data_IF_421955601748
#
_entry.id   IF_421955601748
#
_cell.length_a   1.000
_cell.length_b   1.000
_cell.length_c   1.000
_cell.angle_alpha   90.00
_cell.angle_beta   90.00
_cell.angle_gamma   90.00
#
_symmetry.space_group_name_H-M   'P 1'
#
loop_
_entity.id
_entity.type
_entity.pdbx_description
1 polymer ?
#
# COMPACT_ATOMS: atom_id res chain seq x y z
N UNK A 1 20.29 -13.91 -4.99
CA UNK A 1 19.37 -13.75 -6.24
C UNK A 1 18.75 -11.99 -5.12
N UNK A 2 18.71 -11.00 -6.16
CA UNK A 2 18.04 -9.84 -5.37
C UNK A 2 16.65 -10.18 -5.50
N UNK A 3 16.34 -9.42 -3.97
CA UNK A 3 14.68 -9.92 -4.18
C UNK A 3 13.84 -8.78 -4.83
N UNK A 4 12.86 -9.93 -5.04
CA UNK A 4 11.68 -9.30 -6.23
C UNK A 4 10.79 -9.46 -5.01
N UNK A 5 10.33 -7.66 -5.04
CA UNK A 5 9.13 -7.38 -3.75
C UNK A 5 7.75 -7.55 -5.01
N UNK A 6 6.70 -7.96 -4.04
CA UNK A 6 5.43 -8.19 -4.64
C UNK A 6 4.47 -7.75 -3.66
N UNK A 7 3.55 -6.39 -3.87
CA UNK A 7 2.60 -5.61 -3.11
C UNK A 7 1.77 -5.68 -3.70
N UNK A 8 0.03 -6.11 -3.18
CA UNK A 8 -1.17 -6.31 -3.16
C UNK A 8 -1.56 -4.59 -2.67
N UNK A 9 -2.21 -4.02 -2.87
CA UNK A 9 -3.23 -2.90 -2.53
C UNK A 9 -4.71 -3.53 -2.93
N UNK A 10 -5.24 -3.22 -1.27
CA UNK A 10 -6.81 -3.76 -1.96
C UNK A 10 -7.91 -2.75 -1.10
N UNK A 11 -8.95 -2.81 -1.78
CA UNK A 11 -9.77 -1.99 -1.29
C UNK A 11 -11.25 -1.49 -1.90
N UNK A 12 -11.74 -0.68 -1.50
CA UNK A 12 -13.48 -0.55 -2.30
C UNK A 12 -13.21 0.77 -3.32
N UNK A 13 -14.00 0.59 -4.26
CA UNK A 13 -14.05 1.73 -5.02
C UNK A 13 -14.02 3.07 -5.05
N UNK A 14 -13.15 4.22 -5.41
CA UNK A 14 -13.08 5.20 -4.23
C UNK A 14 -12.42 5.62 -3.42
N UNK A 15 -11.86 4.49 -2.89
CA UNK A 15 -10.65 4.72 -1.55
C UNK A 15 -9.37 5.27 -2.40
N UNK A 16 -9.25 5.26 -3.94
CA UNK A 16 -7.49 5.81 -4.29
C UNK A 16 -6.96 4.39 -4.16
N UNK A 17 -7.04 3.22 -4.74
CA UNK A 17 -6.31 1.79 -4.48
C UNK A 17 -5.23 2.36 -5.79
N UNK A 18 -6.18 2.45 -6.65
CA UNK A 18 -4.71 2.50 -8.19
C UNK A 18 -3.94 3.58 -8.21
N UNK A 19 -4.81 4.56 -7.62
CA UNK A 19 -3.52 6.26 -7.50
C UNK A 19 -2.29 5.89 -6.68
N UNK A 20 -2.80 5.00 -5.31
CA UNK A 20 -1.75 4.38 -4.47
C UNK A 20 -0.73 3.51 -5.00
N UNK A 21 -1.56 2.33 -6.07
CA UNK A 21 -0.43 1.59 -6.85
C UNK A 21 0.44 2.25 -7.92
N UNK A 22 -0.24 3.38 -8.28
CA UNK A 22 0.19 3.98 -9.74
C UNK A 22 1.62 4.87 -9.00
N UNK A 23 0.90 5.82 -7.50
CA UNK A 23 2.41 6.19 -7.02
C UNK A 23 3.27 5.14 -6.72
N UNK A 24 3.00 4.04 -5.92
CA UNK A 24 4.38 3.20 -5.69
C UNK A 24 5.00 2.56 -6.84
N UNK A 25 4.70 2.26 -7.81
CA UNK A 25 4.90 1.83 -9.08
C UNK A 25 5.89 3.13 -9.60
N UNK A 26 5.73 4.42 -9.69
CA UNK A 26 6.56 5.46 -10.23
C UNK A 26 7.56 5.69 -9.02
N UNK A 27 7.55 5.07 -8.13
CA UNK A 27 8.83 5.88 -6.66
C UNK A 27 9.71 4.36 -7.18
N UNK A 28 9.29 3.50 -7.26
CA UNK A 28 9.96 2.26 -7.62
C UNK A 28 10.73 2.33 -9.26
N UNK A 29 10.17 2.89 -9.70
CA UNK A 29 10.89 3.44 -11.14
C UNK A 29 11.99 4.77 -11.01
N UNK A 30 11.42 5.86 -10.53
CA UNK A 30 12.65 6.83 -9.78
C UNK A 30 13.83 6.20 -9.05
N UNK A 31 13.46 5.03 -8.35
CA UNK A 31 14.48 4.00 -7.75
C UNK A 31 15.22 3.75 -8.46
N UNK A 32 15.17 3.68 -9.87
CA UNK A 32 15.80 3.10 -10.96
C UNK A 32 15.15 1.19 -10.79
N UNK A 33 14.59 1.00 -10.29
CA UNK A 33 13.98 -0.24 -10.28
C UNK A 33 12.82 -0.82 -11.83
N UNK A 34 13.21 -2.01 -11.95
CA UNK A 34 12.51 -2.43 -12.82
C UNK A 34 10.59 -2.85 -12.01
N UNK A 35 9.59 -2.41 -12.78
CA UNK A 35 7.84 -2.11 -11.99
C UNK A 35 7.29 -2.99 -13.57
N UNK A 36 6.39 -3.30 -12.70
CA UNK A 36 4.84 -4.35 -13.19
C UNK A 36 3.77 -3.43 -12.63
N UNK A 37 3.30 -2.76 -12.69
CA UNK A 37 1.48 -2.38 -12.36
C UNK A 37 0.65 -3.03 -13.13
N UNK A 38 -0.50 -3.88 -12.31
CA UNK A 38 -1.57 -4.26 -12.55
C UNK A 38 -2.98 -3.95 -11.97
N UNK A 39 -3.65 -3.30 -12.38
CA UNK A 39 -5.15 -3.12 -11.67
C UNK A 39 -6.09 -3.59 -12.35
N UNK A 40 -7.55 -3.67 -11.20
CA UNK A 40 -8.79 -4.56 -11.22
C UNK A 40 -9.79 -3.36 -10.43
N UNK A 41 -10.64 -2.93 -11.09
CA UNK A 41 -11.63 -2.78 -11.05
C UNK A 41 -13.09 -4.25 -10.70
N UNK A 42 -13.30 -4.08 -9.13
CA UNK A 42 -14.91 -5.07 -9.18
C UNK A 42 -15.48 -4.98 -10.07
N UNK A 43 -16.17 -5.89 -10.59
CA UNK A 43 -17.32 -5.89 -11.92
C UNK A 43 -18.36 -5.01 -11.17
N UNK A 44 -19.07 -4.51 -9.93
CA UNK A 44 -19.72 -4.18 -9.65
C UNK A 44 -19.96 -2.51 -9.59
N UNK A 45 -20.42 -1.82 -10.03
CA UNK A 45 -20.84 -0.19 -10.96
C UNK A 45 -20.37 0.32 -9.01
N UNK A 46 -20.97 -0.40 -7.85
CA UNK A 46 -21.15 0.12 -6.65
C UNK A 46 -20.57 -0.72 -5.46
N UNK A 47 -19.26 -1.03 -5.14
CA UNK A 47 -19.36 -2.30 -3.71
C UNK A 47 -18.01 -3.15 -4.20
N UNK A 48 -17.63 -3.23 -5.92
CA UNK A 48 -16.53 -3.90 -5.93
C UNK A 48 -15.41 -4.12 -5.16
N UNK A 49 -14.68 -5.31 -4.71
CA UNK A 49 -13.37 -4.99 -4.15
C UNK A 49 -12.10 -4.80 -5.47
N UNK A 50 -12.00 -3.40 -5.34
CA UNK A 50 -10.31 -3.07 -5.83
C UNK A 50 -9.28 -3.05 -5.58
N UNK A 51 -8.40 -4.05 -6.65
CA UNK A 51 -7.21 -4.00 -6.30
C UNK A 51 -6.09 -3.31 -6.81
N UNK A 52 -4.55 -2.74 -6.41
CA UNK A 52 -3.62 -2.75 -7.43
C UNK A 52 -2.23 -3.91 -7.57
N UNK A 53 -1.59 -4.27 -7.95
CA UNK A 53 -0.75 -5.36 -7.83
C UNK A 53 0.49 -4.55 -8.64
N UNK A 54 1.68 -4.65 -7.72
CA UNK A 54 3.10 -4.15 -7.77
C UNK A 54 3.98 -5.02 -8.13
N UNK A 55 4.95 -5.41 -8.96
CA UNK A 55 6.16 -6.03 -8.89
C UNK A 55 7.16 -5.38 -8.89
N UNK A 56 8.25 -5.52 -8.16
CA UNK A 56 9.24 -4.67 -8.09
C UNK A 56 10.55 -5.41 -7.75
N UNK A 57 11.43 -5.47 -9.30
CA UNK A 57 12.78 -5.98 -9.13
C UNK A 57 14.16 -5.13 -9.35
N UNK A 58 15.35 -5.11 -9.21
CA UNK A 58 16.42 -4.63 -9.25
C UNK A 58 16.94 -5.34 -10.85
N UNK A 59 16.29 -6.32 -11.77
CA UNK A 59 15.84 -6.63 -12.47
C UNK A 59 15.02 -7.29 -13.36
N UNK A 60 15.34 -7.56 -14.61
CA UNK A 60 14.26 -7.34 -15.48
C UNK A 60 12.95 -8.34 -14.85
N UNK A 61 11.56 -7.75 -14.96
CA UNK A 61 10.49 -8.82 -14.47
C UNK A 61 10.07 -9.56 -15.65
N UNK A 62 10.22 -10.69 -15.72
CA UNK A 62 9.99 -11.86 -16.70
C UNK A 62 8.32 -12.25 -16.59
N UNK A 63 8.17 -12.43 -15.51
CA UNK A 63 6.22 -12.72 -15.44
C UNK A 63 6.12 -11.41 -14.39
N UNK A 64 4.57 -10.71 -14.97
CA UNK A 64 4.33 -9.18 -14.50
C UNK A 64 3.59 -9.37 -13.13
N UNK A 65 3.70 -10.86 -12.80
CA UNK A 65 2.08 -10.49 -12.15
C UNK A 65 2.43 -10.89 -10.97
N UNK A 66 1.88 -10.21 -9.58
CA UNK A 66 2.09 -10.98 -8.10
C UNK A 66 1.40 -12.31 -8.51
N UNK A 67 2.32 -13.33 -7.72
CA UNK A 67 2.67 -14.81 -7.39
C UNK A 67 1.68 -15.06 -6.31
N UNK A 68 3.19 -14.12 -5.21
CA UNK A 68 2.65 -14.33 -3.59
C UNK A 68 3.13 -13.02 -3.07
N UNK A 69 2.16 -12.04 -2.27
CA UNK A 69 2.56 -10.79 -1.88
C UNK A 69 3.67 -10.75 -0.32
N UNK A 70 4.40 -10.27 -0.43
CA UNK A 70 5.43 -10.21 0.71
C UNK A 70 4.84 -9.00 1.51
N UNK A 71 3.46 -8.37 0.95
CA UNK A 71 2.83 -6.98 1.56
C UNK A 71 1.39 -6.83 0.67
N UNK A 72 0.56 -6.86 1.81
CA UNK A 72 -0.97 -6.72 1.45
C UNK A 72 -1.04 -5.56 2.35
N UNK A 73 -1.87 -4.76 1.41
CA UNK A 73 -2.10 -2.83 2.12
C UNK A 73 -3.84 -3.61 1.68
N UNK A 74 -4.75 -3.42 2.87
CA UNK A 74 -5.80 -3.44 3.04
C UNK A 74 -6.52 -2.37 3.49
N UNK A 75 -7.20 -1.76 3.02
CA UNK A 75 -8.54 -0.77 3.28
C UNK A 75 -9.93 -1.39 3.48
N UNK A 76 -10.36 -2.52 3.16
CA UNK A 76 -11.77 -2.57 3.36
C UNK A 76 -11.77 -3.90 3.77
N UNK A 77 -12.82 -4.62 4.35
CA UNK A 77 -13.12 -6.17 5.13
C UNK A 77 -12.78 -7.22 3.48
N UNK A 78 -13.78 -6.69 2.90
CA UNK A 78 -14.38 -7.34 1.63
C UNK A 78 -13.00 -7.68 0.76
N UNK A 79 -12.32 -6.62 0.64
CA UNK A 79 -10.96 -6.75 -0.53
C UNK A 79 -9.74 -7.65 0.28
N UNK A 80 -9.84 -6.84 1.35
CA UNK A 80 -8.89 -8.50 2.67
C UNK A 80 -9.14 -9.57 2.56
N UNK A 81 -10.74 -10.33 2.45
CA UNK A 81 -11.18 -11.29 2.54
C UNK A 81 -10.76 -12.13 1.45
N UNK A 82 -11.00 -11.71 0.53
CA UNK A 82 -10.44 -11.89 -1.26
C UNK A 82 -8.94 -11.63 -1.51
N UNK A 83 -8.03 -11.35 -0.95
CA UNK A 83 -6.62 -11.34 -1.38
C UNK A 83 -5.82 -11.52 -0.59
N UNK A 84 -6.42 -12.33 1.13
CA UNK A 84 -5.39 -12.30 2.45
C UNK A 84 -4.70 -13.95 1.50
N UNK A 85 -5.66 -14.82 1.06
CA UNK A 85 -4.73 -15.77 0.91
C UNK A 85 -3.99 -16.17 -0.10
N UNK A 86 -3.87 -14.50 -0.81
CA UNK A 86 -2.61 -14.22 -1.68
C UNK A 86 -0.77 -13.88 -1.36
N UNK A 87 -0.92 -14.16 -0.05
CA UNK A 87 -0.19 -13.12 1.06
C UNK A 87 0.99 -14.58 1.24
N UNK A 88 2.12 -14.35 1.29
CA UNK A 88 3.26 -15.13 1.12
C UNK A 88 3.21 -15.54 2.49
N UNK A 89 2.98 -16.98 3.01
CA UNK A 89 3.28 -17.86 4.25
C UNK A 89 3.94 -17.79 4.84
N UNK A 90 4.54 -17.32 6.18
CA UNK A 90 5.65 -17.26 6.92
C UNK A 90 6.13 -16.27 6.80
N UNK A 91 6.00 -15.17 5.79
CA UNK A 91 7.04 -13.73 5.48
C UNK A 91 6.45 -12.51 5.32
N UNK A 92 4.54 -12.97 5.25
CA UNK A 92 3.82 -11.77 4.57
C UNK A 92 3.89 -10.83 5.41
N UNK A 93 3.20 -10.02 5.32
CA UNK A 93 3.03 -8.55 6.38
C UNK A 93 1.61 -7.88 5.84
N UNK A 94 0.82 -8.00 6.59
CA UNK A 94 -0.67 -7.29 6.01
C UNK A 94 -0.21 -6.25 6.80
N UNK A 95 -0.77 -4.70 6.47
CA UNK A 95 -0.83 -4.09 6.61
C UNK A 95 -2.38 -3.22 6.43
N UNK A 96 -3.31 -3.19 7.65
CA UNK A 96 -4.71 -2.66 7.28
C UNK A 96 -4.91 -1.50 7.79
N UNK A 97 -6.23 -1.19 7.55
CA UNK A 97 -6.85 0.01 7.84
C UNK A 97 -7.86 -0.39 9.63
N UNK A 98 -7.64 0.61 10.08
CA UNK A 98 -7.90 0.06 11.60
C UNK A 98 -9.56 0.19 11.30
N UNK A 99 -10.02 0.38 10.13
CA UNK A 99 -11.84 0.72 10.06
C UNK A 99 -12.27 -0.54 10.43
N UNK A 100 -11.33 -1.67 10.25
CA UNK A 100 -11.40 -3.13 10.29
C UNK A 100 -10.48 -4.00 10.59
N UNK A 101 -11.17 -4.97 11.52
CA UNK A 101 -10.02 -5.94 12.51
C UNK A 101 -10.37 -6.96 11.25
N UNK A 102 -9.31 -7.28 10.74
CA UNK A 102 -9.27 -8.52 9.67
C UNK A 102 -8.83 -9.85 10.94
N UNK A 103 -9.26 -10.85 10.38
CA UNK A 103 -9.44 -12.65 10.98
C UNK A 103 -7.68 -12.86 10.64
N UNK A 104 -7.20 -12.72 11.85
CA UNK A 104 -5.79 -13.05 12.05
C UNK A 104 -5.56 -14.28 11.38
N UNK A 105 -4.59 -14.79 10.26
CA UNK A 105 -4.13 -16.03 10.02
C UNK A 105 -2.87 -16.51 10.73
N UNK A 106 -2.42 -17.51 11.30
CA UNK A 106 -1.22 -18.13 11.78
C UNK A 106 -0.02 -18.00 10.25
N UNK A 107 1.20 -17.56 10.49
CA UNK A 107 2.08 -17.39 10.49
C UNK A 107 2.30 -16.17 9.28
N UNK A 108 0.87 -14.83 9.60
CA UNK A 108 1.64 -13.50 9.33
C UNK A 108 1.81 -12.96 10.19
N UNK A 109 2.22 -11.34 9.88
CA UNK A 109 2.35 -10.16 10.58
C UNK A 109 1.44 -9.51 10.30
N UNK A 110 0.58 -8.84 11.11
CA UNK A 110 -0.33 -7.92 11.48
C UNK A 110 -0.02 -6.40 11.77
N UNK A 111 -0.23 -5.35 11.26
CA UNK A 111 -0.03 -4.26 11.37
C UNK A 111 -1.20 -3.34 11.52
N UNK A 112 -1.98 -2.65 12.15
CA UNK A 112 -2.92 -1.97 12.01
C UNK A 112 -2.51 -0.16 11.85
N UNK A 113 -3.04 0.45 11.08
CA UNK A 113 -2.98 1.78 10.62
C UNK A 113 -4.18 2.82 11.10
N UNK A 114 -4.84 3.92 11.71
CA UNK A 114 -5.62 4.45 11.89
C UNK A 114 -5.57 5.56 10.62
N UNK A 115 -5.48 4.86 9.49
CA UNK A 115 -5.12 5.90 8.03
C UNK A 115 -6.52 6.21 8.02
N UNK A 116 -7.80 5.73 7.66
CA UNK A 116 -8.88 6.81 7.52
C UNK A 116 -9.39 7.68 8.87
N UNK A 117 -9.44 7.13 9.77
CA UNK A 117 -9.65 8.33 10.83
C UNK A 117 -8.48 9.38 10.62
N UNK A 118 -7.01 8.98 10.56
CA UNK A 118 -6.50 10.16 10.62
C UNK A 118 -6.21 10.86 9.54
N UNK A 119 -6.64 10.53 8.14
CA UNK A 119 -6.87 11.19 7.34
C UNK A 119 -8.36 12.35 7.77
N UNK A 120 -9.47 12.00 8.41
CA UNK A 120 -10.75 12.31 8.50
C UNK A 120 -10.07 14.00 9.74
N UNK A 121 -9.54 13.37 10.96
CA UNK A 121 -9.02 14.30 12.09
C UNK A 121 -7.98 15.22 11.84
N UNK A 122 -7.03 14.82 11.06
CA UNK A 122 -6.02 15.55 10.32
C UNK A 122 -5.98 16.44 9.69
N UNK A 123 -6.67 16.05 8.23
CA UNK A 123 -6.62 16.70 7.59
C UNK A 123 -7.89 17.38 6.54
N UNK A 124 -9.01 16.47 7.27
CA UNK A 124 -10.83 16.66 7.29
C UNK A 124 -10.58 16.56 6.24
N UNK A 125 -10.11 15.24 5.15
CA UNK A 125 -10.05 14.77 3.80
C UNK A 125 -10.15 13.22 4.19
N UNK A 126 -10.95 12.59 4.72
CA UNK A 126 -11.08 10.95 4.24
C UNK A 126 -10.24 10.28 2.74
N UNK A 127 -10.14 11.12 2.00
CA UNK A 127 -9.43 10.83 0.62
C UNK A 127 -8.12 10.43 0.75
N UNK A 128 -7.31 10.86 1.89
CA UNK A 128 -5.91 11.17 1.83
C UNK A 128 -5.33 9.81 2.73
N UNK A 129 -6.43 8.91 3.12
CA UNK A 129 -6.03 7.86 3.89
C UNK A 129 -5.01 6.91 2.85
N UNK A 130 -5.49 6.63 1.44
CA UNK A 130 -4.82 5.67 0.40
C UNK A 130 -3.32 6.19 0.65
N UNK A 131 -2.59 7.64 0.74
CA UNK A 131 -1.89 7.93 1.09
C UNK A 131 -0.80 7.93 2.22
N UNK A 132 -1.72 8.14 3.71
CA UNK A 132 -1.55 8.04 4.56
C UNK A 132 -1.02 6.40 4.67
N UNK A 133 -2.00 5.00 4.25
CA UNK A 133 -1.61 3.74 4.62
C UNK A 133 -0.45 3.71 3.89
N UNK A 134 -0.06 3.45 2.60
CA UNK A 134 0.96 3.75 1.71
C UNK A 134 2.11 4.11 1.77
N UNK A 135 2.55 5.33 2.42
CA UNK A 135 3.46 5.94 3.66
C UNK A 135 4.03 5.00 4.44
N UNK A 136 2.91 4.14 5.23
CA UNK A 136 3.20 3.75 6.82
C UNK A 136 3.76 2.00 6.05
N UNK A 137 3.15 2.05 5.15
CA UNK A 137 3.81 0.50 4.46
C UNK A 137 4.81 0.63 4.15
N UNK A 138 5.59 1.90 3.44
CA UNK A 138 6.82 2.29 2.92
C UNK A 138 7.54 2.18 3.76
N UNK A 139 7.46 3.14 4.87
CA UNK A 139 8.43 3.45 6.32
C UNK A 139 8.46 1.98 6.75
N UNK A 140 7.68 1.14 7.06
CA UNK A 140 8.18 -0.19 7.59
C UNK A 140 8.52 -1.56 6.79
N UNK A 141 8.78 -1.18 5.27
CA UNK A 141 8.80 -2.52 4.73
C UNK A 141 10.05 -2.12 3.71
N UNK A 142 10.45 -0.47 3.52
CA UNK A 142 11.44 -0.09 2.94
C UNK A 142 11.50 -0.51 1.63
N UNK A 143 10.38 -0.68 0.76
CA UNK A 143 9.84 -1.17 -0.46
C UNK A 143 10.40 -0.62 -1.79
N UNK A 144 10.46 0.99 -1.38
CA UNK A 144 10.97 2.12 -2.25
C UNK A 144 11.33 3.15 -1.01
N UNK A 145 12.33 3.81 -1.53
CA UNK A 145 12.78 5.03 -1.25
C UNK A 145 11.99 6.11 -0.69
N UNK A 146 11.69 6.66 0.62
CA UNK A 146 10.65 8.12 0.54
C UNK A 146 11.09 9.33 0.00
N UNK A 147 12.07 8.99 -0.35
CA UNK A 147 12.58 10.09 -1.02
C UNK A 147 11.71 10.65 -2.65
N UNK A 148 11.80 8.87 -3.40
CA UNK A 148 11.32 8.57 -4.54
C UNK A 148 9.74 8.47 -4.31
N UNK A 149 8.99 8.31 -2.93
CA UNK A 149 7.77 8.07 -3.02
C UNK A 149 7.23 9.54 -2.97
N UNK A 150 8.33 10.65 -1.86
CA UNK A 150 8.27 11.80 -2.00
C UNK A 150 7.71 12.65 -3.89
N UNK A 151 8.74 12.46 -4.65
CA UNK A 151 8.86 12.57 -5.83
C UNK A 151 8.01 11.84 -6.55
N UNK A 152 7.67 11.07 -6.66
CA UNK A 152 6.08 10.42 -7.62
C UNK A 152 4.35 10.92 -6.99
N UNK A 153 4.86 11.52 -5.77
CA UNK A 153 3.47 12.23 -5.45
C UNK A 153 3.17 13.50 -5.76
N UNK A 154 4.63 13.92 -6.14
CA UNK A 154 5.08 15.62 -6.63
C UNK A 154 4.63 15.14 -8.60
N UNK A 155 4.87 13.64 -9.00
CA UNK A 155 4.64 13.79 -10.19
C UNK A 155 2.84 13.68 -10.35
N UNK A 156 2.58 12.65 -10.03
CA UNK A 156 1.74 12.15 -10.38
C UNK A 156 0.30 13.22 -9.78
N UNK A 157 -0.11 13.64 -8.46
CA UNK A 157 -0.99 14.25 -8.07
C UNK A 157 -0.79 15.54 -8.75
N UNK A 158 -2.26 16.41 -9.12
CA UNK A 158 -2.40 17.51 -9.88
C UNK A 158 -1.97 18.54 -8.40
N UNK A 159 -1.45 19.46 -8.84
CA UNK A 159 -1.25 20.57 -8.40
C UNK A 159 -1.94 21.01 -6.96
N UNK A 160 -3.24 21.26 -7.37
CA UNK A 160 -3.69 21.61 -6.16
C UNK A 160 -4.10 20.78 -4.86
N UNK A 161 -3.78 19.53 -5.32
CA UNK A 161 -3.98 18.52 -3.85
C UNK A 161 -2.95 18.21 -3.20
N UNK A 162 -1.56 18.19 -4.04
CA UNK A 162 -0.14 17.91 -3.84
C UNK A 162 0.37 18.37 -1.77
N UNK A 163 0.06 19.36 -1.87
CA UNK A 163 -0.17 19.98 -0.28
C UNK A 163 -0.66 18.98 0.66
N UNK A 164 -1.54 18.90 0.20
CA UNK A 164 -2.57 17.45 1.15
C UNK A 164 -1.88 16.20 0.99
N UNK A 165 -1.52 15.85 -0.11
CA UNK A 165 -0.69 14.14 -0.38
C UNK A 165 0.19 14.51 0.80
N UNK A 166 1.46 15.65 0.00
CA UNK A 166 2.71 15.58 1.07
C UNK A 166 2.71 15.86 2.62
N UNK A 167 1.26 16.32 3.02
CA UNK A 167 1.36 16.04 4.56
C UNK A 167 0.69 14.61 5.22
N UNK A 168 -0.01 14.57 3.85
CA UNK A 168 -0.50 12.70 4.33
C UNK A 168 0.06 11.64 4.32
N UNK A 169 0.95 11.96 3.31
CA UNK A 169 2.87 10.85 3.34
C UNK A 169 3.23 11.19 4.73
N UNK A 170 3.73 12.27 5.45
CA UNK A 170 4.84 12.43 6.01
C UNK A 170 3.91 11.96 7.65
N UNK A 171 2.23 12.22 7.77
CA UNK A 171 1.29 10.98 8.38
C UNK A 171 1.78 9.80 8.32
N UNK A 172 1.47 9.04 7.30
CA UNK A 172 1.88 8.14 7.36
C UNK A 172 3.13 7.30 7.67
N UNK A 173 4.24 8.18 7.68
CA UNK A 173 5.72 8.05 7.79
C UNK A 173 5.47 7.82 9.15
N UNK A 174 5.38 8.73 10.19
CA UNK A 174 4.98 9.12 11.26
C UNK A 174 4.33 7.51 12.16
N UNK A 175 3.11 7.75 11.67
CA UNK A 175 2.25 6.22 11.80
C UNK A 175 2.86 4.79 11.76
N UNK A 176 3.65 4.60 11.08
CA UNK A 176 4.64 3.58 10.28
C UNK A 176 5.83 3.38 11.18
N UNK A 177 6.64 4.56 11.35
CA UNK A 177 7.54 4.95 13.00
C UNK A 177 6.79 3.95 13.99
N UNK A 178 6.03 4.47 14.74
CA UNK A 178 5.33 4.11 15.62
C UNK A 178 4.99 2.67 15.38
N UNK A 179 4.53 2.12 14.52
CA UNK A 179 4.23 0.97 14.86
C UNK A 179 5.15 -0.46 14.22
N UNK A 180 6.50 0.39 13.70
CA UNK A 180 7.47 -1.12 12.90
C UNK A 180 7.75 -1.99 14.15
N UNK A 181 7.65 -1.30 15.32
CA UNK A 181 8.47 -2.30 16.71
C UNK A 181 8.17 -3.74 16.31
N UNK A 182 6.52 -3.88 15.39
CA UNK A 182 5.56 -4.68 15.82
C UNK A 182 5.87 -5.99 14.76
N UNK A 183 6.58 -5.37 13.63
CA UNK A 183 7.07 -6.12 12.56
C UNK A 183 8.74 -7.05 13.01
N UNK A 184 9.26 -6.72 13.70
CA UNK A 184 10.68 -7.18 14.00
C UNK A 184 10.73 -8.15 15.50
N UNK A 185 9.16 -8.12 15.94
CA UNK A 185 9.37 -8.81 17.42
C UNK A 185 8.79 -9.86 17.72
N UNK A 186 8.56 -11.16 16.41
CA UNK A 186 7.40 -12.37 16.00
C UNK A 186 8.47 -13.07 15.45
#
# INVERSE_FOLDING_TARGET
MAPIKQVILCGFGGQGIVLAGTILSQAAFNDGKWVSSTASYGAAARGGACRAEVVISERPIIFPYVIAADTLIAMYQTAYDKYIGRVKPGEGVVIYDERFVPEEMKDLKYVGIPASRTALEELNNGMAANVIILSAAVEMTDVVSKKELKSAIEEIIPERLRELNLKAMNIGFRLGRTKSNHIHQR
#
